data_IF_664388718558
#
_entry.id   IF_664388718558
#
_cell.length_a   1.000
_cell.length_b   1.000
_cell.length_c   1.000
_cell.angle_alpha   90.00
_cell.angle_beta   90.00
_cell.angle_gamma   90.00
#
_symmetry.space_group_name_H-M   'P 1'
#
loop_
_entity.id
_entity.type
_entity.pdbx_description
1 polymer ?
#
# COMPACT_ATOMS: atom_id res chain seq x y z
N UNK A 1 8.63 16.82 -16.91
CA UNK A 1 7.27 16.35 -16.18
C UNK A 1 8.22 14.66 -16.04
N UNK A 2 8.21 14.96 -14.29
CA UNK A 2 8.47 13.69 -13.65
C UNK A 2 7.82 12.49 -13.58
N UNK A 3 7.85 11.34 -14.12
CA UNK A 3 7.70 9.86 -14.34
C UNK A 3 6.56 9.60 -12.92
N UNK A 4 5.22 9.16 -13.23
CA UNK A 4 4.37 8.28 -12.38
C UNK A 4 4.81 7.52 -12.00
N UNK A 5 5.40 7.33 -11.38
CA UNK A 5 5.52 5.48 -11.03
C UNK A 5 4.72 4.47 -9.91
N UNK A 6 4.45 3.48 -10.61
CA UNK A 6 3.37 2.82 -10.14
C UNK A 6 4.11 1.52 -9.07
N UNK A 7 3.70 0.85 -8.55
CA UNK A 7 4.78 -0.22 -7.67
C UNK A 7 3.84 -1.16 -7.14
N UNK A 8 3.83 -2.20 -8.04
CA UNK A 8 2.59 -3.74 -7.09
C UNK A 8 3.67 -4.37 -6.87
N UNK A 9 3.04 -5.02 -4.93
CA UNK A 9 3.23 -5.83 -4.38
C UNK A 9 2.72 -7.24 -4.27
N UNK A 10 3.39 -8.29 -4.74
CA UNK A 10 2.34 -9.40 -4.94
C UNK A 10 2.93 -10.01 -3.37
N UNK A 11 2.04 -10.34 -2.56
CA UNK A 11 1.28 -10.47 -1.09
C UNK A 11 0.69 -11.82 -0.74
N UNK A 12 1.76 -12.73 -0.03
CA UNK A 12 1.36 -14.61 -0.35
C UNK A 12 1.56 -14.81 1.39
N UNK A 13 1.77 -14.79 2.28
CA UNK A 13 1.63 -15.58 3.96
C UNK A 13 3.47 -14.48 4.44
N UNK A 14 3.32 -13.49 3.65
CA UNK A 14 4.77 -12.27 3.99
C UNK A 14 4.20 -11.29 5.17
N UNK A 15 3.44 -11.58 6.65
CA UNK A 15 3.65 -11.29 7.75
C UNK A 15 4.38 -10.70 8.33
N UNK A 16 5.63 -11.07 8.08
CA UNK A 16 7.25 -11.12 8.30
C UNK A 16 7.76 -9.91 8.08
N UNK A 17 7.23 -9.51 6.64
CA UNK A 17 8.42 -9.27 5.59
C UNK A 17 7.95 -7.97 4.96
N UNK A 18 6.75 -8.16 4.94
CA UNK A 18 5.55 -6.93 4.09
C UNK A 18 5.52 -5.47 4.17
N UNK A 19 5.75 -5.58 5.55
CA UNK A 19 6.09 -4.14 6.26
C UNK A 19 7.47 -3.63 5.86
N UNK A 20 8.19 -3.97 6.08
CA UNK A 20 9.83 -4.06 5.67
C UNK A 20 9.80 -3.80 4.10
N UNK A 21 8.90 -4.31 3.40
CA UNK A 21 9.22 -3.93 1.18
C UNK A 21 8.34 -2.55 1.32
N UNK A 22 7.07 -2.64 1.91
CA UNK A 22 6.70 -1.20 1.46
C UNK A 22 7.52 -0.02 2.10
N UNK A 23 8.16 -0.62 3.50
CA UNK A 23 8.66 0.90 4.03
C UNK A 23 10.04 1.34 3.40
N UNK A 24 11.02 0.42 2.72
CA UNK A 24 12.19 0.40 1.74
C UNK A 24 11.58 0.52 0.37
N UNK A 25 10.19 0.44 -0.23
CA UNK A 25 9.93 0.88 -1.40
C UNK A 25 9.15 2.43 -1.66
N UNK A 26 8.72 2.80 -0.24
CA UNK A 26 8.04 3.95 0.17
C UNK A 26 9.99 5.18 0.47
N UNK A 27 10.84 4.84 1.01
CA UNK A 27 11.91 5.63 1.48
C UNK A 27 12.62 5.79 -0.25
N UNK A 28 12.33 4.55 -1.30
CA UNK A 28 13.04 4.59 -2.36
C UNK A 28 12.40 6.01 -3.32
N UNK A 29 11.19 5.58 -3.76
CA UNK A 29 10.15 6.15 -4.41
C UNK A 29 8.74 6.67 -3.42
N UNK A 30 9.31 7.93 -2.85
CA UNK A 30 8.61 8.83 -2.20
C UNK A 30 7.05 9.43 -2.82
N UNK A 31 7.22 9.47 -4.09
CA UNK A 31 6.42 9.67 -4.91
C UNK A 31 5.50 8.75 -5.67
N UNK A 32 5.74 6.97 -5.10
CA UNK A 32 5.30 6.23 -5.98
C UNK A 32 3.90 6.35 -5.71
N UNK A 33 2.86 5.40 -6.13
CA UNK A 33 1.85 4.83 -5.79
C UNK A 33 2.00 3.19 -6.02
N UNK A 34 1.82 2.52 -4.69
CA UNK A 34 1.99 1.32 -4.17
C UNK A 34 1.01 1.03 -3.56
N UNK A 35 0.88 -0.43 -4.71
CA UNK A 35 -0.55 -1.26 -4.68
C UNK A 35 -0.24 -2.77 -3.71
N UNK A 36 -0.45 -3.19 -2.67
CA UNK A 36 -0.63 -4.39 -2.35
C UNK A 36 -1.36 -5.20 -2.81
N UNK A 37 -1.00 -6.84 -3.56
CA UNK A 37 -1.92 -7.80 -4.37
C UNK A 37 -1.51 -9.13 -3.01
N UNK A 38 -2.60 -9.36 -2.25
CA UNK A 38 -2.76 -9.69 -1.62
C UNK A 38 -3.43 -11.76 -2.28
N UNK A 39 -2.45 -12.61 -2.22
CA UNK A 39 -2.91 -13.88 -2.86
C UNK A 39 -3.65 -14.72 -2.07
N UNK A 40 -4.41 -14.40 -1.18
CA UNK A 40 -5.79 -15.17 -0.50
C UNK A 40 -4.79 -15.35 1.09
N UNK A 41 -3.94 -14.86 1.36
CA UNK A 41 -2.84 -15.26 2.58
C UNK A 41 -3.95 -15.82 4.03
N UNK A 42 -3.11 -16.71 4.34
CA UNK A 42 -4.08 -16.94 5.47
C UNK A 42 -3.38 -16.86 7.21
N UNK A 43 -2.46 -15.74 7.05
CA UNK A 43 -1.71 -15.42 8.05
C UNK A 43 -2.41 -13.58 7.98
N UNK A 44 -1.41 -12.82 9.11
CA UNK A 44 -1.78 -11.89 9.46
C UNK A 44 -1.52 -11.00 8.58
N UNK A 45 -0.64 -11.21 7.12
CA UNK A 45 -0.48 -9.92 6.16
C UNK A 45 -1.27 -9.21 5.62
N UNK A 46 -2.92 -9.56 5.68
CA UNK A 46 -3.43 -8.47 5.52
C UNK A 46 -4.08 -7.47 6.50
N UNK A 47 -4.03 -8.16 7.48
CA UNK A 47 -4.36 -7.28 8.76
C UNK A 47 -3.57 -5.99 9.01
N UNK A 48 -1.57 -6.53 8.69
CA UNK A 48 -0.81 -5.72 8.65
C UNK A 48 -0.84 -4.18 7.91
N UNK A 49 -0.85 -4.54 6.46
CA UNK A 49 -0.81 -4.15 5.33
C UNK A 49 -2.17 -2.95 5.45
N UNK A 50 -3.24 -3.35 5.95
CA UNK A 50 -4.53 -2.31 6.33
C UNK A 50 -4.17 -1.32 7.52
N UNK A 51 -3.44 -1.94 8.62
CA UNK A 51 -3.27 -0.66 9.73
C UNK A 51 -1.94 -0.17 9.46
N UNK A 52 -1.18 -0.27 8.27
CA UNK A 52 -0.16 0.46 7.68
C UNK A 52 -0.86 1.42 6.94
N UNK A 53 -1.55 1.22 6.10
CA UNK A 53 -2.51 2.29 5.17
C UNK A 53 -3.33 3.28 6.00
N UNK A 54 -4.01 2.50 7.14
CA UNK A 54 -4.97 3.83 7.85
C UNK A 54 -3.85 4.41 8.93
N UNK A 55 -2.49 4.33 9.62
CA UNK A 55 -1.79 4.97 10.15
C UNK A 55 -0.96 5.95 9.40
N UNK A 56 -0.95 5.97 7.91
CA UNK A 56 -0.08 7.22 6.87
C UNK A 56 -1.77 8.13 6.50
N UNK A 57 -3.30 7.53 6.43
CA UNK A 57 -3.97 8.56 6.30
C UNK A 57 -4.30 9.61 7.51
N UNK A 58 -4.02 9.16 8.65
CA UNK A 58 -4.20 10.16 9.65
C UNK A 58 -3.51 11.04 9.74
N UNK A 59 -2.34 10.96 9.23
CA UNK A 59 -1.17 12.29 9.35
C UNK A 59 -1.54 13.26 8.18
N UNK A 60 -2.38 13.20 7.23
CA UNK A 60 -2.85 14.13 6.34
C UNK A 60 -3.46 14.79 6.02
N UNK A 61 -3.81 15.25 7.98
CA UNK A 61 -5.23 16.10 8.15
C UNK A 61 -4.58 17.98 8.82
N UNK A 62 -3.17 17.81 8.76
CA UNK A 62 -2.39 19.21 9.40
C UNK A 62 -2.09 19.83 8.66
N UNK A 63 -1.79 20.08 7.22
CA UNK A 63 -1.16 20.82 6.63
C UNK A 63 -2.16 21.47 5.49
N UNK A 64 -2.58 23.00 5.86
CA UNK A 64 -3.33 23.60 5.25
C UNK A 64 -2.74 25.02 4.24
N UNK A 65 -1.36 24.35 3.89
CA UNK A 65 -0.55 25.51 3.13
C UNK A 65 0.33 24.82 2.26
N UNK A 66 0.50 23.41 1.66
CA UNK A 66 1.26 22.95 0.55
C UNK A 66 0.71 21.85 -0.12
N UNK A 67 0.74 22.15 -1.47
CA UNK A 67 0.01 21.25 -2.59
C UNK A 67 0.61 19.63 -1.87
N UNK A 68 0.54 19.06 -1.28
CA UNK A 68 0.81 17.56 -0.63
C UNK A 68 -0.34 17.23 -1.72
N UNK A 69 0.90 16.46 -2.67
CA UNK A 69 0.18 15.14 -3.14
C UNK A 69 0.02 13.63 -1.98
N UNK A 70 -0.96 14.04 -1.56
CA UNK A 70 -2.01 12.79 -1.03
C UNK A 70 -1.21 11.53 -1.46
N UNK A 71 -0.44 10.75 -0.08
CA UNK A 71 0.40 9.69 -1.15
C UNK A 71 -0.75 8.47 -1.16
N UNK A 72 -1.27 8.32 -2.23
CA UNK A 72 -2.36 6.90 -2.38
C UNK A 72 -1.93 5.63 -2.13
N UNK A 73 -2.23 4.64 -1.72
CA UNK A 73 -1.70 3.56 -1.33
C UNK A 73 -3.24 2.47 -1.33
N UNK A 74 -3.09 1.44 -1.46
CA UNK A 74 -4.01 0.51 -2.68
C UNK A 74 -3.45 -0.73 -1.77
N UNK A 75 -4.78 -1.25 -1.18
CA UNK A 75 -4.83 -3.07 -1.01
C UNK A 75 -5.91 -3.58 -1.62
N UNK A 76 -5.42 -4.87 -2.31
CA UNK A 76 -6.43 -5.53 -3.51
C UNK A 76 -6.32 -7.31 -2.67
N UNK A 77 -7.39 -8.04 -2.89
CA UNK A 77 -7.34 -9.29 -2.60
C UNK A 77 -7.43 -10.34 -3.97
N UNK A 78 -6.93 -11.05 -4.34
CA UNK A 78 -7.37 -11.92 -5.12
C UNK A 78 -8.42 -12.87 -5.12
N UNK A 79 -9.93 -12.01 -5.60
CA UNK A 79 -11.10 -12.77 -5.32
C UNK A 79 -11.24 -14.09 -5.87
N UNK A 80 -10.94 -15.15 -4.99
CA UNK A 80 -11.39 -16.77 -5.42
C UNK A 80 -12.94 -16.88 -5.55
N UNK A 81 -13.43 -16.00 -5.63
CA UNK A 81 -15.14 -15.80 -5.79
C UNK A 81 -15.60 -14.65 -6.69
N UNK A 82 -15.73 -15.05 -7.88
CA UNK A 82 -16.77 -14.84 -9.21
C UNK A 82 -17.27 -13.02 -8.55
N UNK A 83 -16.70 -12.11 -8.06
CA UNK A 83 -16.69 -10.58 -8.37
C UNK A 83 -16.02 -10.44 -9.87
N UNK A 84 -16.57 -10.38 -11.10
CA UNK A 84 -16.40 -9.72 -12.04
C UNK A 84 -16.43 -7.71 -11.84
N UNK A 85 -15.09 -7.29 -12.63
CA UNK A 85 -15.15 -6.21 -12.78
C UNK A 85 -16.13 -5.10 -12.74
#
# INVERSE_FOLDING_TARGET
>A
MSPRISVIIPCYNEERTILQVIDEVSAILPQAHIAVFDNNSTDNSKNLVLEKINSLQTNSQIDSQTHSQVKDFDFAIRGGGNTAL
#
